data_IF_794853787265
#
_entry.id   IF_794853787265
#
_cell.length_a   1.000
_cell.length_b   1.000
_cell.length_c   1.000
_cell.angle_alpha   90.00
_cell.angle_beta   90.00
_cell.angle_gamma   90.00
#
_symmetry.space_group_name_H-M   'P 1'
#
loop_
_entity.id
_entity.type
_entity.pdbx_description
1 polymer ?
#
# COMPACT_ATOMS: atom_id res chain seq x y z
N UNK A 1 2.49 -3.59 -38.01
CA UNK A 1 3.64 -2.75 -37.76
C UNK A 1 3.16 -1.31 -37.25
N UNK A 2 3.79 -2.11 -35.44
CA UNK A 2 4.22 -0.69 -34.68
C UNK A 2 2.91 0.17 -34.01
N UNK A 3 2.24 -0.05 -33.83
CA UNK A 3 1.73 0.31 -32.69
C UNK A 3 1.84 -0.01 -31.24
N UNK A 4 2.71 -1.06 -30.63
CA UNK A 4 2.92 -1.45 -29.74
C UNK A 4 4.17 -0.64 -29.19
N UNK A 5 4.36 0.24 -29.54
CA UNK A 5 6.04 1.01 -29.09
C UNK A 5 5.47 2.27 -28.25
N UNK A 6 4.08 2.49 -27.66
CA UNK A 6 4.01 3.55 -26.70
C UNK A 6 3.80 3.64 -25.74
N UNK A 7 3.63 2.19 -25.04
CA UNK A 7 4.31 1.98 -23.68
C UNK A 7 4.98 0.72 -23.01
N UNK A 8 6.35 1.11 -23.64
CA UNK A 8 7.55 0.34 -23.29
C UNK A 8 8.17 0.96 -22.14
N UNK A 9 8.58 1.02 -20.98
CA UNK A 9 9.57 1.62 -20.06
C UNK A 9 11.33 1.62 -21.06
N UNK A 10 11.20 1.05 -22.29
CA UNK A 10 12.31 0.75 -23.06
C UNK A 10 13.29 2.23 -23.00
N UNK A 11 12.74 3.95 -23.03
CA UNK A 11 13.17 4.78 -22.41
C UNK A 11 14.23 4.93 -20.81
N UNK A 12 14.38 4.04 -20.44
CA UNK A 12 15.19 4.18 -19.40
C UNK A 12 16.34 2.59 -19.75
N UNK A 13 16.21 1.92 -20.17
CA UNK A 13 16.76 0.92 -20.99
C UNK A 13 17.94 0.99 -21.72
N UNK A 14 17.76 2.26 -22.47
CA UNK A 14 18.62 2.65 -23.85
C UNK A 14 20.34 3.18 -23.11
N UNK A 15 20.24 3.61 -21.73
CA UNK A 15 21.62 3.87 -21.72
C UNK A 15 22.74 2.76 -21.66
N UNK A 16 22.20 1.52 -21.70
CA UNK A 16 23.12 0.24 -21.76
C UNK A 16 24.20 -0.48 -22.41
N UNK A 17 24.14 0.28 -23.82
CA UNK A 17 24.47 -0.25 -25.07
C UNK A 17 25.72 0.54 -25.80
N UNK A 18 25.97 1.44 -24.99
CA UNK A 18 27.02 2.49 -25.67
C UNK A 18 28.54 1.72 -25.09
N UNK A 19 28.81 1.38 -24.28
CA UNK A 19 29.97 0.82 -23.82
C UNK A 19 30.53 -0.71 -23.90
N UNK A 20 30.45 -1.05 -25.51
CA UNK A 20 31.01 -2.17 -24.93
C UNK A 20 32.70 -1.84 -25.87
N UNK A 21 33.79 -2.31 -24.82
CA UNK A 21 35.35 -2.36 -25.00
C UNK A 21 35.88 -1.88 -23.92
N UNK A 22 36.06 -2.22 -22.62
CA UNK A 22 37.10 -2.02 -22.05
C UNK A 22 38.58 -3.42 -21.80
N UNK A 23 39.55 -3.07 -21.59
CA UNK A 23 40.48 -4.13 -21.67
C UNK A 23 41.27 -5.02 -20.12
N UNK A 24 41.84 -6.06 -20.13
CA UNK A 24 41.58 -6.78 -19.25
C UNK A 24 43.15 -6.02 -18.42
N UNK A 25 42.26 -5.75 -17.35
CA UNK A 25 43.95 -5.46 -16.12
C UNK A 25 43.17 -4.19 -15.05
N UNK A 26 42.19 -4.22 -14.67
CA UNK A 26 41.70 -3.33 -13.31
C UNK A 26 41.04 -4.08 -12.33
N UNK A 27 41.69 -3.78 -11.14
CA UNK A 27 41.23 -4.40 -9.61
C UNK A 27 39.92 -4.81 -9.15
N UNK A 28 39.73 -5.75 -8.36
CA UNK A 28 38.72 -6.52 -7.69
C UNK A 28 37.93 -5.63 -7.37
N UNK A 29 37.82 -4.36 -7.27
CA UNK A 29 37.02 -3.22 -6.62
C UNK A 29 35.81 -3.07 -7.72
N UNK A 30 35.87 -3.57 -9.02
CA UNK A 30 34.37 -3.41 -9.94
C UNK A 30 33.93 -4.54 -10.15
N UNK A 31 34.26 -5.35 -9.62
CA UNK A 31 33.48 -7.31 -9.77
C UNK A 31 31.94 -6.88 -8.88
N UNK A 32 32.07 -5.87 -7.69
CA UNK A 32 30.95 -5.81 -6.75
C UNK A 32 29.63 -4.53 -7.28
N UNK A 33 29.66 -4.14 -8.62
CA UNK A 33 28.26 -3.70 -9.25
C UNK A 33 27.66 -4.55 -9.87
N UNK A 34 27.61 -5.69 -10.14
CA UNK A 34 26.86 -6.43 -10.57
C UNK A 34 25.55 -7.12 -9.46
N UNK A 35 26.07 -7.12 -8.41
CA UNK A 35 25.11 -7.25 -7.62
C UNK A 35 24.16 -6.93 -6.63
N UNK A 36 23.64 -5.34 -7.23
CA UNK A 36 22.69 -4.61 -6.59
C UNK A 36 22.63 -4.00 -5.54
N UNK A 37 23.58 -4.17 -4.48
CA UNK A 37 23.57 -3.28 -3.91
C UNK A 37 23.32 -2.13 -3.11
N UNK A 38 22.59 -1.93 -3.26
CA UNK A 38 22.24 -0.06 -2.88
C UNK A 38 22.95 -0.12 -1.44
N UNK A 39 24.05 0.66 -0.86
CA UNK A 39 24.33 0.85 0.10
C UNK A 39 23.80 2.35 0.19
N UNK A 40 22.55 1.99 0.45
CA UNK A 40 21.69 3.33 1.32
C UNK A 40 22.49 3.19 2.92
N UNK A 41 23.37 4.31 2.91
CA UNK A 41 23.62 5.04 4.35
C UNK A 41 22.19 4.97 5.30
N UNK A 42 22.32 4.35 6.31
CA UNK A 42 21.49 4.39 7.85
C UNK A 42 21.49 5.55 7.88
N UNK A 43 19.68 5.71 7.51
CA UNK A 43 18.79 7.22 7.89
C UNK A 43 17.44 6.36 7.82
N UNK A 44 16.98 6.19 9.37
CA UNK A 44 15.46 6.42 9.67
C UNK A 44 14.74 4.98 8.77
N UNK A 45 14.71 3.89 9.46
CA UNK A 45 13.80 2.73 9.04
C UNK A 45 12.25 3.03 9.97
N UNK A 46 11.26 3.93 9.39
CA UNK A 46 9.82 3.36 9.84
C UNK A 46 9.60 2.24 8.89
N UNK A 47 8.27 1.74 9.72
CA UNK A 47 8.11 0.50 9.63
C UNK A 47 7.33 0.18 7.90
N UNK A 48 8.92 -0.33 7.24
CA UNK A 48 8.91 -1.08 5.68
C UNK A 48 8.09 -2.05 5.65
N UNK A 49 6.91 -1.73 6.66
CA UNK A 49 6.13 -3.60 6.52
C UNK A 49 4.98 -2.77 5.80
N UNK A 50 4.46 -2.30 6.24
CA UNK A 50 3.12 -1.98 5.56
C UNK A 50 2.90 -1.87 4.29
N UNK A 51 4.25 -0.72 3.62
CA UNK A 51 4.42 -0.71 1.83
C UNK A 51 5.07 -1.58 1.61
N UNK A 52 6.17 -2.97 2.29
CA UNK A 52 6.48 -3.60 1.71
C UNK A 52 5.27 -4.80 1.34
N UNK A 53 4.30 -5.07 2.21
CA UNK A 53 3.31 -6.12 2.23
C UNK A 53 2.52 -5.58 0.82
N UNK A 54 2.18 -4.54 0.53
CA UNK A 54 1.62 -3.86 -0.27
C UNK A 54 2.11 -4.16 -1.57
N UNK A 55 3.56 -2.97 -1.79
CA UNK A 55 4.19 -3.56 -2.81
C UNK A 55 5.18 -4.71 -3.29
N UNK A 56 5.09 -5.79 -2.00
CA UNK A 56 5.33 -6.92 -2.18
C UNK A 56 4.59 -7.81 -2.67
N UNK A 57 3.37 -7.96 -2.12
CA UNK A 57 1.63 -8.43 -2.52
C UNK A 57 1.52 -7.97 -4.32
N UNK A 58 1.71 -6.56 -4.59
CA UNK A 58 1.72 -6.25 -6.01
C UNK A 58 3.27 -5.98 -6.59
N UNK A 59 4.29 -6.49 -6.16
CA UNK A 59 5.19 -7.64 -6.95
C UNK A 59 5.55 -8.39 -7.45
N UNK A 60 4.82 -9.60 -6.45
CA UNK A 60 4.62 -10.57 -6.39
C UNK A 60 3.38 -10.82 -7.42
N UNK A 61 2.43 -9.99 -7.25
CA UNK A 61 1.37 -10.46 -8.11
C UNK A 61 2.10 -9.75 -9.47
N UNK A 62 2.60 -9.02 -9.44
CA UNK A 62 3.07 -8.53 -11.29
C UNK A 62 4.06 -9.32 -12.05
N UNK A 63 5.06 -10.19 -11.17
CA UNK A 63 6.10 -10.72 -11.38
C UNK A 63 5.03 -12.32 -11.87
N UNK A 64 4.08 -12.77 -11.03
CA UNK A 64 2.85 -13.97 -11.19
C UNK A 64 2.19 -13.48 -12.60
N UNK A 65 1.74 -12.46 -12.43
CA UNK A 65 1.22 -11.66 -13.63
C UNK A 65 1.55 -11.78 -15.25
N UNK A 66 2.99 -11.21 -15.13
CA UNK A 66 4.00 -11.06 -16.05
C UNK A 66 4.33 -12.92 -16.69
N UNK A 67 4.63 -13.53 -15.66
CA UNK A 67 5.02 -15.03 -16.10
C UNK A 67 3.65 -15.83 -16.83
N UNK A 68 2.60 -15.54 -15.93
CA UNK A 68 1.30 -16.62 -15.95
C UNK A 68 0.75 -15.69 -17.88
N UNK A 69 1.57 -15.07 -18.30
CA UNK A 69 1.11 -13.63 -19.41
C UNK A 69 2.28 -15.02 -20.61
N UNK A 70 3.28 -15.64 -20.50
CA UNK A 70 3.51 -16.28 -21.16
C UNK A 70 3.50 -17.33 -21.32
N UNK A 71 3.35 -18.65 -20.32
CA UNK A 71 3.55 -19.72 -20.18
C UNK A 71 2.72 -20.70 -19.73
N UNK A 72 1.30 -20.66 -19.99
CA UNK A 72 0.24 -21.44 -19.85
C UNK A 72 -0.42 -21.93 -20.73
N UNK A 73 -1.06 -23.05 -21.29
CA UNK A 73 -2.15 -23.20 -22.45
C UNK A 73 -3.27 -23.35 -21.78
N UNK A 74 -3.70 -23.19 -23.32
CA UNK A 74 -5.79 -22.22 -23.34
C UNK A 74 -6.45 -23.09 -22.75
N UNK A 75 -6.14 -24.34 -21.77
CA UNK A 75 -6.96 -24.97 -21.22
C UNK A 75 -8.02 -24.80 -19.94
N UNK A 76 -7.59 -23.95 -19.13
CA UNK A 76 -8.24 -23.88 -17.94
C UNK A 76 -8.86 -22.39 -17.59
N UNK A 77 -9.47 -22.27 -17.74
CA UNK A 77 -10.27 -20.85 -17.34
C UNK A 77 -10.31 -20.37 -15.95
N UNK A 78 -9.26 -20.57 -15.33
CA UNK A 78 -9.14 -20.03 -13.54
C UNK A 78 -8.41 -18.90 -13.67
N UNK A 79 -8.62 -17.62 -13.83
CA UNK A 79 -8.45 -16.49 -14.68
C UNK A 79 -7.85 -15.43 -13.04
N UNK A 80 -6.52 -15.16 -12.73
CA UNK A 80 -6.16 -14.51 -11.65
C UNK A 80 -7.12 -13.23 -10.76
N UNK A 81 -7.31 -12.90 -11.19
CA UNK A 81 -8.21 -11.98 -10.62
C UNK A 81 -9.54 -12.09 -9.89
N UNK A 82 -10.15 -13.18 -10.33
CA UNK A 82 -11.39 -13.65 -9.51
C UNK A 82 -10.21 -14.56 -7.99
N UNK A 83 -9.13 -15.17 -8.62
CA UNK A 83 -8.62 -15.85 -7.51
C UNK A 83 -8.26 -14.93 -5.75
N UNK A 84 -7.57 -13.81 -6.63
CA UNK A 84 -7.63 -12.78 -5.68
C UNK A 84 -8.04 -12.30 -4.70
N UNK A 85 -9.33 -11.68 -5.48
CA UNK A 85 -10.28 -11.29 -4.48
C UNK A 85 -11.46 -12.33 -3.58
N UNK A 86 -11.56 -13.55 -3.97
CA UNK A 86 -11.47 -14.72 -3.17
C UNK A 86 -10.51 -14.66 -1.90
N UNK A 87 -9.26 -14.62 -2.42
CA UNK A 87 -8.47 -14.66 -1.55
C UNK A 87 -8.89 -13.33 -0.10
N UNK A 88 -8.58 -12.41 -0.28
CA UNK A 88 -9.14 -11.35 -0.18
C UNK A 88 -10.60 -11.56 1.28
N UNK A 89 -11.32 -11.55 0.55
CA UNK A 89 -12.55 -12.33 1.25
C UNK A 89 -12.45 -13.26 2.26
N UNK A 90 -11.78 -14.84 1.89
CA UNK A 90 -11.45 -15.28 2.87
C UNK A 90 -10.53 -15.27 4.16
N UNK A 91 -9.59 -14.44 3.81
CA UNK A 91 -8.32 -13.68 4.58
C UNK A 91 -9.28 -12.90 5.72
N UNK A 92 -10.07 -11.65 5.20
CA UNK A 92 -10.81 -11.00 5.89
C UNK A 92 -11.63 -11.42 6.90
N UNK A 93 -12.64 -12.23 6.09
CA UNK A 93 -13.87 -13.14 7.22
C UNK A 93 -13.21 -14.10 8.14
N UNK A 94 -12.08 -15.39 7.86
CA UNK A 94 -10.78 -15.87 8.96
C UNK A 94 -10.62 -14.59 10.25
N UNK A 95 -9.89 -13.86 9.62
CA UNK A 95 -10.05 -12.43 10.83
C UNK A 95 -10.80 -11.80 11.23
N UNK A 96 -11.76 -11.75 10.69
CA UNK A 96 -13.01 -11.34 11.41
C UNK A 96 -13.70 -12.70 12.67
N UNK A 97 -13.55 -13.71 11.83
CA UNK A 97 -14.60 -14.56 13.12
C UNK A 97 -13.15 -15.21 13.75
N UNK A 98 -12.20 -15.07 13.99
CA UNK A 98 -11.03 -15.05 15.01
C UNK A 98 -11.03 -14.15 15.98
N UNK A 99 -11.48 -12.81 15.53
CA UNK A 99 -11.55 -11.76 16.65
C UNK A 99 -13.11 -11.53 17.34
N UNK A 100 -13.93 -12.32 16.76
CA UNK A 100 -15.30 -11.91 17.08
C UNK A 100 -15.63 -12.68 18.52
N UNK A 101 -14.56 -13.73 18.91
CA UNK A 101 -14.94 -14.59 19.83
C UNK A 101 -14.41 -13.44 21.11
N UNK A 102 -13.56 -12.92 20.90
CA UNK A 102 -13.19 -11.86 22.08
C UNK A 102 -13.11 -10.07 22.03
N UNK A 103 -14.77 -10.24 21.43
CA UNK A 103 -15.41 -8.53 20.72
C UNK A 103 -15.75 -7.63 22.50
N UNK A 104 -15.88 -8.50 23.49
CA UNK A 104 -15.67 -8.15 25.01
C UNK A 104 -14.41 -7.54 25.41
N UNK A 105 -13.55 -8.26 24.74
CA UNK A 105 -11.67 -7.50 25.24
C UNK A 105 -10.84 -7.03 24.32
N UNK A 106 -11.46 -6.83 22.66
CA UNK A 106 -10.54 -6.08 21.84
C UNK A 106 -11.56 -4.75 21.02
N UNK A 107 -11.02 -3.90 21.08
CA UNK A 107 -11.60 -2.75 20.77
C UNK A 107 -12.26 -2.64 19.19
N UNK A 108 -13.51 -2.01 18.88
CA UNK A 108 -14.04 -1.37 17.67
C UNK A 108 -12.97 -1.21 16.73
N UNK A 109 -11.61 -0.83 16.92
CA UNK A 109 -10.96 -0.49 15.80
C UNK A 109 -10.46 -1.65 15.22
N UNK A 110 -10.33 -2.63 15.18
CA UNK A 110 -9.51 -4.31 15.53
C UNK A 110 -10.42 -4.90 14.05
N UNK A 111 -11.77 -4.41 14.38
CA UNK A 111 -12.66 -4.89 13.16
C UNK A 111 -12.95 -4.01 11.93
N UNK A 112 -12.17 -2.86 12.13
CA UNK A 112 -12.21 -1.82 11.25
C UNK A 112 -11.23 -2.47 9.67
N UNK A 113 -10.01 -3.19 9.98
CA UNK A 113 -9.52 -3.57 8.91
C UNK A 113 -9.41 -4.81 8.03
N UNK A 114 -10.57 -5.83 8.95
CA UNK A 114 -10.32 -7.24 8.22
C UNK A 114 -11.66 -7.04 7.48
N UNK A 115 -12.86 -6.07 8.05
CA UNK A 115 -14.03 -5.80 7.41
C UNK A 115 -13.33 -4.53 5.94
N UNK A 116 -12.87 -3.68 5.88
CA UNK A 116 -12.11 -2.88 4.68
C UNK A 116 -11.33 -3.96 3.70
N UNK A 117 -10.86 -5.03 4.11
CA UNK A 117 -10.77 -5.94 3.43
C UNK A 117 -11.28 -6.72 2.48
N UNK A 118 -12.47 -7.32 3.36
CA UNK A 118 -13.65 -7.93 3.01
C UNK A 118 -14.28 -6.93 1.98
N UNK A 119 -14.32 -5.94 2.09
CA UNK A 119 -15.56 -4.75 0.98
C UNK A 119 -14.66 -4.78 -0.08
N UNK A 120 -13.09 -4.37 0.01
CA UNK A 120 -12.14 -4.46 -0.95
C UNK A 120 -11.99 -5.92 -2.07
N UNK A 121 -11.92 -6.73 -1.45
CA UNK A 121 -12.10 -8.00 -2.10
C UNK A 121 -13.71 -8.30 -2.61
N UNK A 122 -14.73 -8.24 -2.57
CA UNK A 122 -15.73 -8.20 -3.16
C UNK A 122 -16.19 -7.24 -4.09
N UNK A 123 -15.24 -5.61 -4.11
CA UNK A 123 -15.83 -5.11 -5.16
C UNK A 123 -14.17 -5.98 -6.43
N UNK A 124 -13.23 -6.27 -6.09
CA UNK A 124 -12.55 -6.69 -7.11
C UNK A 124 -12.95 -8.10 -7.34
N UNK A 125 -13.35 -9.11 -6.77
CA UNK A 125 -14.02 -10.34 -7.28
C UNK A 125 -15.38 -9.88 -8.39
N UNK A 126 -16.20 -9.25 -8.05
CA UNK A 126 -17.12 -8.76 -9.23
C UNK A 126 -16.05 -7.83 -10.37
N UNK A 127 -15.57 -6.90 -9.98
CA UNK A 127 -14.77 -6.38 -11.07
C UNK A 127 -14.20 -7.59 -12.04
N UNK A 128 -13.78 -8.30 -11.72
CA UNK A 128 -12.97 -9.33 -12.31
C UNK A 128 -14.05 -10.53 -12.87
N UNK A 129 -15.08 -10.66 -12.18
CA UNK A 129 -15.84 -11.79 -12.64
C UNK A 129 -16.87 -11.11 -14.28
N UNK A 130 -17.39 -9.90 -13.78
CA UNK A 130 -17.68 -9.23 -15.03
C UNK A 130 -16.64 -9.12 -16.42
N UNK A 131 -15.75 -8.80 -15.76
CA UNK A 131 -14.86 -8.12 -16.93
C UNK A 131 -14.35 -9.48 -18.05
N UNK A 132 -14.04 -10.78 -17.26
CA UNK A 132 -13.88 -12.14 -17.35
C UNK A 132 -14.72 -13.17 -18.41
N UNK A 133 -16.13 -12.92 -17.54
CA UNK A 133 -17.27 -13.59 -18.32
C UNK A 133 -17.97 -12.89 -19.41
N UNK A 134 -17.72 -11.23 -18.86
CA UNK A 134 -18.10 -10.23 -19.93
C UNK A 134 -17.40 -10.74 -21.22
N UNK A 135 -16.23 -10.73 -21.58
CA UNK A 135 -15.53 -10.89 -22.71
C UNK A 135 -15.19 -12.80 -23.07
N UNK A 136 -15.64 -13.59 -22.41
CA UNK A 136 -15.69 -14.38 -22.57
C UNK A 136 -16.69 -15.30 -23.24
N UNK A 137 -18.50 -14.81 -23.01
CA UNK A 137 -19.88 -14.89 -23.02
C UNK A 137 -19.96 -14.24 -24.07
N UNK A 138 -18.75 -13.12 -24.61
CA UNK A 138 -19.53 -11.84 -25.75
C UNK A 138 -20.96 -11.41 -25.45
N UNK A 139 -21.01 -11.11 -24.17
CA UNK A 139 -22.44 -10.39 -23.73
C UNK A 139 -22.48 -8.97 -22.78
N UNK A 140 -22.80 -8.37 -24.28
CA UNK A 140 -22.68 -6.69 -24.28
C UNK A 140 -23.49 -6.20 -22.64
N UNK A 141 -24.49 -6.74 -22.05
CA UNK A 141 -25.11 -6.37 -20.97
C UNK A 141 -23.98 -6.69 -20.17
N UNK A 142 -23.31 -7.81 -19.84
CA UNK A 142 -22.04 -7.85 -18.54
C UNK A 142 -20.94 -7.21 -18.57
N UNK A 143 -20.27 -6.88 -20.06
CA UNK A 143 -19.16 -5.77 -20.71
C UNK A 143 -19.60 -4.21 -20.16
N UNK A 144 -21.01 -4.04 -20.25
CA UNK A 144 -21.77 -2.23 -20.01
C UNK A 144 -21.62 -2.83 -18.35
N UNK A 145 -21.78 -3.60 -17.83
CA UNK A 145 -21.98 -3.66 -16.35
C UNK A 145 -20.52 -3.19 -15.53
N UNK A 146 -19.72 -4.40 -16.51
CA UNK A 146 -18.18 -3.73 -15.66
C UNK A 146 -17.91 -2.37 -16.36
N UNK A 147 -18.15 -1.60 -17.78
CA UNK A 147 -17.50 -0.13 -17.70
C UNK A 147 -18.32 0.40 -16.39
N UNK A 148 -19.34 0.23 -16.05
CA UNK A 148 -20.00 0.93 -15.32
C UNK A 148 -19.41 0.38 -13.57
N UNK A 149 -19.00 -0.30 -13.39
CA UNK A 149 -18.56 -0.56 -11.83
C UNK A 149 -16.99 0.29 -12.12
N UNK A 150 -16.23 0.07 -13.01
CA UNK A 150 -14.90 0.44 -13.30
C UNK A 150 -15.58 2.52 -13.25
N UNK A 151 -16.48 2.70 -13.55
CA UNK A 151 -16.47 4.49 -13.75
C UNK A 151 -16.53 4.80 -12.41
N UNK A 152 -18.06 4.07 -11.52
CA UNK A 152 -18.56 4.09 -10.15
C UNK A 152 -16.60 4.02 -9.02
N UNK A 153 -15.88 3.01 -9.29
CA UNK A 153 -14.63 2.81 -8.78
C UNK A 153 -13.96 4.32 -8.87
N UNK A 154 -13.53 4.93 -9.91
CA UNK A 154 -13.30 6.09 -10.76
C UNK A 154 -13.63 7.06 -10.13
N UNK A 155 -15.34 7.49 -9.69
CA UNK A 155 -15.26 8.04 -9.01
C UNK A 155 -15.50 8.53 -7.40
N UNK A 156 -15.10 7.26 -7.32
CA UNK A 156 -14.91 7.16 -5.11
C UNK A 156 -13.22 7.60 -5.20
N UNK A 157 -12.22 7.39 -5.96
CA UNK A 157 -11.11 7.05 -5.68
C UNK A 157 -11.29 8.92 -6.15
N UNK A 158 -11.88 9.40 -6.97
CA UNK A 158 -11.46 11.16 -7.17
C UNK A 158 -12.03 11.62 -5.66
N UNK A 159 -13.06 10.90 -5.02
CA UNK A 159 -13.63 11.82 -4.16
C UNK A 159 -13.07 11.34 -2.94
N UNK A 160 -12.36 10.01 -2.43
CA UNK A 160 -11.46 9.93 -2.07
C UNK A 160 -10.03 10.93 -1.94
N UNK A 161 -10.01 10.70 -3.27
CA UNK A 161 -8.49 12.05 -3.25
C UNK A 161 -8.66 13.18 -3.21
N UNK A 162 -10.09 13.93 -3.34
CA UNK A 162 -10.21 15.36 -2.87
C UNK A 162 -10.67 15.47 -1.50
N UNK A 163 -11.25 14.28 -1.08
CA UNK A 163 -11.68 14.33 0.64
C UNK A 163 -10.29 14.22 1.17
N UNK A 164 -9.06 13.38 0.78
CA UNK A 164 -8.41 13.56 1.50
C UNK A 164 -6.96 14.41 1.40
N UNK A 165 -7.63 15.27 0.27
CA UNK A 165 -6.60 16.56 0.12
C UNK A 165 -7.25 18.01 1.66
N UNK A 166 -8.49 17.69 1.33
CA UNK A 166 -9.33 18.67 2.32
C UNK A 166 -8.96 18.52 3.27
N UNK A 167 -9.07 17.16 4.01
CA UNK A 167 -8.37 16.91 5.40
C UNK A 167 -6.96 17.26 6.30
N UNK A 168 -6.17 17.40 4.92
CA UNK A 168 -5.03 17.42 5.20
C UNK A 168 -4.39 18.20 6.55
N UNK A 169 -4.95 19.86 6.76
CA UNK A 169 -4.96 20.68 7.84
C UNK A 169 -5.32 19.78 8.98
N UNK A 170 -6.81 19.54 8.92
CA UNK A 170 -7.36 18.75 10.00
C UNK A 170 -6.70 17.58 10.96
N UNK A 171 -5.61 16.76 10.44
CA UNK A 171 -5.03 15.40 10.77
C UNK A 171 -4.09 16.04 11.64
N UNK A 172 -3.77 16.79 11.45
CA UNK A 172 -2.78 17.65 12.36
C UNK A 172 -3.28 17.84 13.34
N UNK A 173 -4.54 18.49 14.10
CA UNK A 173 -5.28 18.59 15.03
C UNK A 173 -5.56 17.22 15.29
N UNK A 174 -5.89 16.09 14.76
CA UNK A 174 -6.34 14.93 15.06
C UNK A 174 -5.53 14.44 15.79
N UNK A 175 -4.15 14.16 14.99
CA UNK A 175 -2.74 13.56 15.46
C UNK A 175 -2.45 14.47 16.91
N UNK A 176 -2.36 15.37 17.18
CA UNK A 176 -1.99 16.41 18.32
C UNK A 176 -3.42 15.78 19.48
N UNK A 177 -4.44 15.66 19.37
CA UNK A 177 -5.61 15.54 20.33
C UNK A 177 -5.18 13.95 20.31
N UNK A 178 -5.09 13.45 20.05
CA UNK A 178 -4.76 11.73 19.72
C UNK A 178 -3.50 11.39 20.77
N UNK A 179 -2.40 12.12 20.46
CA UNK A 179 -1.14 11.79 20.29
C UNK A 179 -1.40 12.22 22.49
N UNK A 180 -1.82 13.17 22.86
CA UNK A 180 -2.08 14.23 23.99
C UNK A 180 -3.06 13.16 24.71
N UNK A 181 -4.19 12.68 24.33
CA UNK A 181 -5.09 11.48 25.03
C UNK A 181 -4.27 10.13 25.23
N UNK A 182 -3.41 9.34 24.16
CA UNK A 182 -2.76 8.30 24.43
C UNK A 182 -1.88 7.80 25.22
N UNK A 183 -1.21 9.27 25.03
CA UNK A 183 0.25 9.19 26.24
C UNK A 183 0.09 9.53 27.65
N UNK A 184 -1.52 10.00 28.13
CA UNK A 184 -1.78 9.64 29.63
C UNK A 184 -2.09 7.93 30.08
N UNK A 185 -2.68 7.52 28.56
CA UNK A 185 -2.82 6.20 29.27
C UNK A 185 -1.90 5.38 28.73
N UNK A 186 -0.19 5.59 28.70
CA UNK A 186 0.70 4.68 27.96
C UNK A 186 0.95 3.45 29.18
N UNK A 187 0.93 4.18 30.75
CA UNK A 187 1.17 2.76 31.43
C UNK A 187 -0.24 2.24 31.93
N UNK A 188 -1.09 2.61 31.71
CA UNK A 188 -2.35 2.15 31.76
C UNK A 188 -2.77 0.76 30.85
N UNK A 189 -2.87 1.37 29.50
CA UNK A 189 -2.84 0.00 28.42
C UNK A 189 -1.97 0.03 27.66
N UNK A 190 -1.87 -1.71 28.12
CA UNK A 190 -0.63 -2.00 26.85
C UNK A 190 -0.51 -2.18 25.61
N UNK A 191 -1.73 -1.95 25.04
CA UNK A 191 -1.45 -1.66 23.50
C UNK A 191 -1.42 -0.37 23.49
N UNK A 192 -1.65 0.80 23.85
CA UNK A 192 -1.18 2.19 23.57
C UNK A 192 0.49 2.35 24.24
N UNK A 193 0.96 1.52 25.04
CA UNK A 193 2.15 1.22 25.13
C UNK A 193 3.10 0.87 23.64
N UNK A 194 3.03 -0.34 23.55
CA UNK A 194 3.60 -0.73 22.28
C UNK A 194 3.14 -0.19 21.55
N UNK A 195 2.16 0.63 20.76
CA UNK A 195 2.13 1.42 19.57
C UNK A 195 3.39 2.94 20.13
N UNK A 196 3.55 3.31 21.27
CA UNK A 196 4.19 4.84 21.36
C UNK A 196 5.74 4.07 21.47
N UNK A 197 5.44 2.51 21.95
CA UNK A 197 7.05 1.98 21.86
C UNK A 197 7.51 1.70 20.58
N UNK A 198 6.78 1.13 19.92
CA UNK A 198 7.14 1.06 18.04
C UNK A 198 7.51 2.47 17.40
N UNK A 199 6.75 3.34 17.86
CA UNK A 199 6.12 4.78 17.36
C UNK A 199 7.92 5.56 17.53
N UNK A 200 8.12 5.35 18.99
CA UNK A 200 9.23 5.73 19.19
C UNK A 200 10.85 5.28 18.50
N UNK A 201 11.00 4.10 18.67
CA UNK A 201 11.83 3.21 18.06
C UNK A 201 11.99 3.38 16.69
N UNK A 202 10.46 3.20 16.06
CA UNK A 202 11.06 3.87 14.36
C UNK A 202 11.28 4.66 13.69
N UNK A 203 10.58 5.78 14.48
CA UNK A 203 10.35 7.33 14.00
C UNK A 203 12.02 7.95 14.55
N UNK A 204 12.06 7.38 15.49
CA UNK A 204 14.03 7.77 16.45
C UNK A 204 13.59 9.35 17.04
N UNK A 205 12.32 9.51 17.75
CA UNK A 205 11.88 10.32 18.66
C UNK A 205 11.42 10.14 20.02
N UNK A 206 11.07 11.00 20.66
CA UNK A 206 10.75 10.54 21.94
C UNK A 206 10.00 11.77 22.56
N UNK A 207 8.81 11.14 23.40
CA UNK A 207 7.27 12.16 23.74
C UNK A 207 6.88 12.59 22.44
N UNK A 208 5.75 13.47 22.92
CA UNK A 208 5.08 14.28 21.67
C UNK A 208 5.30 15.06 20.82
N UNK A 209 6.35 16.20 21.71
CA UNK A 209 6.73 17.50 21.12
C UNK A 209 8.47 17.66 21.69
N UNK A 210 8.26 16.58 23.37
CA UNK A 210 9.97 16.60 23.17
C UNK A 210 10.06 15.54 24.32
N UNK A 211 10.94 14.82 24.83
CA UNK A 211 11.16 14.08 26.00
C UNK A 211 10.78 14.79 27.37
N UNK A 212 10.66 15.76 27.34
CA UNK A 212 9.99 16.18 28.97
C UNK A 212 9.11 15.86 29.11
N UNK A 213 7.61 15.77 27.73
CA UNK A 213 6.59 15.06 27.92
C UNK A 213 6.11 13.99 28.68
N UNK A 214 7.16 12.85 29.24
CA UNK A 214 7.33 11.75 29.64
C UNK A 214 7.07 12.53 31.14
N UNK A 215 7.89 13.44 31.78
CA UNK A 215 7.92 13.81 32.80
C UNK A 215 6.47 14.34 33.70
N UNK A 216 5.88 15.10 32.60
CA UNK A 216 4.98 16.10 32.69
C UNK A 216 3.51 15.22 32.73
N UNK A 217 3.64 14.00 31.54
CA UNK A 217 2.27 13.57 31.29
C UNK A 217 2.03 12.23 31.48
N UNK A 218 2.89 11.49 31.18
CA UNK A 218 3.53 9.68 31.39
C UNK A 218 3.88 9.00 32.20
N UNK A 219 4.17 9.27 33.11
CA UNK A 219 4.52 8.20 34.30
C UNK A 219 4.77 9.19 35.42
N UNK A 220 4.14 8.42 36.62
CA UNK A 220 4.15 8.80 38.09
C UNK A 220 5.77 9.17 38.36
N UNK A 221 6.51 8.28 38.19
CA UNK A 221 8.17 7.80 38.63
C UNK A 221 9.12 8.83 37.63
N UNK A 222 9.12 9.97 37.22
CA UNK A 222 9.91 10.76 36.40
C UNK A 222 10.33 9.44 35.54
N UNK A 223 10.10 8.39 34.64
CA UNK A 223 10.82 7.47 33.98
C UNK A 223 10.38 7.32 32.29
N UNK A 224 11.85 7.71 31.86
CA UNK A 224 11.12 7.59 30.13
C UNK A 224 11.16 6.11 29.58
N UNK A 225 10.64 6.21 28.85
CA UNK A 225 10.11 4.85 28.02
C UNK A 225 11.77 4.47 27.48
N UNK A 226 12.07 3.09 27.69
CA UNK A 226 13.20 2.21 27.13
C UNK A 226 12.91 2.41 25.50
N UNK A 227 12.09 2.51 24.92
CA UNK A 227 11.84 3.16 23.56
C UNK A 227 12.60 4.34 22.97
N UNK A 228 12.73 5.39 24.01
CA UNK A 228 13.05 6.70 23.61
C UNK A 228 14.68 6.44 23.58
N UNK A 229 15.80 5.15 23.90
CA UNK A 229 16.78 5.50 24.13
C UNK A 229 17.80 5.01 22.77
N UNK A 230 18.39 5.62 22.13
CA UNK A 230 19.36 5.11 20.86
C UNK A 230 20.44 4.25 21.12
N UNK A 231 20.57 3.46 22.76
CA UNK A 231 21.48 2.70 23.23
C UNK A 231 21.15 2.18 24.32
N UNK A 232 20.71 0.96 24.82
CA UNK A 232 20.34 0.77 25.78
C UNK A 232 21.75 0.64 27.12
N UNK A 233 22.08 1.92 27.91
CA UNK A 233 22.81 1.92 28.38
C UNK A 233 23.67 0.70 29.09
N UNK A 234 24.83 0.10 29.49
CA UNK A 234 25.27 -0.71 30.67
C UNK A 234 24.91 -0.95 32.07
N UNK A 235 24.06 -0.09 32.46
CA UNK A 235 23.87 0.12 33.56
C UNK A 235 22.09 0.37 33.94
N UNK A 236 21.56 -0.14 32.92
CA UNK A 236 20.17 -0.96 33.10
C UNK A 236 18.93 0.22 33.21
N UNK A 237 19.12 1.50 32.78
CA UNK A 237 17.80 2.51 32.92
C UNK A 237 17.60 3.53 31.89
N UNK A 238 17.19 3.88 31.11
CA UNK A 238 16.66 5.12 30.10
C UNK A 238 16.62 6.10 31.21
N UNK A 239 17.11 7.20 31.40
CA UNK A 239 16.69 8.21 32.31
C UNK A 239 16.98 9.43 31.11
N UNK A 240 16.27 10.66 31.88
CA UNK A 240 15.96 11.91 30.97
C UNK A 240 17.30 12.76 30.96
N UNK A 241 18.59 12.19 31.89
CA UNK A 241 19.92 12.81 31.79
C UNK A 241 20.61 11.95 31.14
N UNK A 242 20.38 11.00 30.47
CA UNK A 242 21.00 9.88 29.23
C UNK A 242 21.23 11.07 28.26
N UNK A 243 23.37 10.64 27.75
CA UNK A 243 23.32 11.78 26.04
C UNK A 243 22.72 10.95 25.37
N UNK A 244 22.08 9.29 25.23
CA UNK A 244 21.87 8.56 24.13
C UNK A 244 20.06 8.70 24.38
N UNK A 245 19.27 9.63 24.68
CA UNK A 245 17.86 10.00 24.02
C UNK A 245 18.03 10.70 22.98
N UNK A 246 16.75 10.15 22.20
CA UNK A 246 16.08 11.19 20.97
C UNK A 246 15.49 12.52 21.37
N UNK A 247 15.86 13.09 20.76
CA UNK A 247 15.71 14.54 20.96
C UNK A 247 14.83 15.13 20.31
N UNK A 248 14.05 14.65 19.69
CA UNK A 248 13.06 15.51 18.25
C UNK A 248 11.81 14.87 18.65
N UNK A 249 10.68 15.42 19.65
CA UNK A 249 9.45 15.00 19.55
C UNK A 249 8.60 14.34 18.49
N UNK A 250 7.84 13.06 18.63
CA UNK A 250 6.73 12.28 17.63
C UNK A 250 6.27 12.84 16.85
N UNK A 251 5.17 13.89 16.97
CA UNK A 251 4.45 14.72 16.13
C UNK A 251 5.14 14.64 15.25
N UNK A 252 6.08 15.76 15.20
CA UNK A 252 6.57 17.05 13.66
C UNK A 252 7.95 15.11 13.37
N UNK A 253 8.39 14.01 13.89
CA UNK A 253 8.53 13.15 12.74
C UNK A 253 7.49 12.27 12.20
N UNK A 254 6.50 12.51 12.88
CA UNK A 254 5.17 11.26 12.58
C UNK A 254 4.91 12.34 11.52
N UNK A 255 4.46 13.32 11.38
CA UNK A 255 3.95 14.46 10.64
C UNK A 255 5.02 14.23 8.80
N UNK A 256 6.25 14.73 9.34
CA UNK A 256 7.31 14.47 8.43
C UNK A 256 7.29 12.79 7.89
N UNK A 257 7.20 11.93 7.95
CA UNK A 257 6.76 11.09 7.97
C UNK A 257 5.78 10.55 6.78
N UNK A 258 4.56 10.95 7.43
CA UNK A 258 2.71 11.09 6.75
C UNK A 258 2.79 11.82 5.28
N UNK A 259 3.68 13.06 5.23
CA UNK A 259 4.00 13.69 4.11
C UNK A 259 5.04 13.39 3.36
N UNK A 260 6.31 12.59 3.40
CA UNK A 260 6.81 11.93 2.87
C UNK A 260 5.95 10.47 2.05
N UNK A 261 5.19 10.35 2.85
CA UNK A 261 4.59 8.65 2.54
C UNK A 261 3.06 9.53 1.12
N UNK A 262 2.73 10.45 1.61
CA UNK A 262 1.51 11.16 0.59
C UNK A 262 1.89 11.38 -0.74
N UNK A 263 3.65 11.07 -0.86
CA UNK A 263 3.56 11.32 -2.45
C UNK A 263 3.39 10.27 -3.39
N UNK A 264 4.08 9.32 -2.74
CA UNK A 264 4.06 7.95 -3.36
C UNK A 264 2.65 7.30 -3.31
N UNK A 265 1.87 7.64 -2.06
CA UNK A 265 0.60 7.09 -2.64
C UNK A 265 -0.62 7.92 -3.35
N UNK A 266 -0.04 8.90 -3.50
CA UNK A 266 -1.22 9.92 -4.52
C UNK A 266 -0.75 9.59 -5.79
N UNK A 267 0.91 9.41 -6.25
CA UNK A 267 1.67 8.41 -7.15
C UNK A 267 0.80 7.23 -7.77
N UNK A 268 0.71 6.44 -7.01
CA UNK A 268 0.01 4.73 -6.91
C UNK A 268 -1.56 5.90 -7.27
N UNK A 269 -2.63 5.99 -6.74
CA UNK A 269 -3.63 6.60 -7.31
C UNK A 269 -3.54 6.86 -8.55
N UNK A 270 -2.95 7.92 -8.84
CA UNK A 270 -2.67 8.66 -10.28
C UNK A 270 -2.74 7.48 -11.58
N UNK A 271 -1.99 6.76 -10.95
CA UNK A 271 -1.69 5.30 -11.69
C UNK A 271 -2.89 4.15 -11.85
N UNK A 272 -3.70 4.03 -10.61
CA UNK A 272 -4.71 3.58 -10.63
C UNK A 272 -5.63 3.73 -11.58
N UNK A 273 -6.23 5.22 -11.16
CA UNK A 273 -7.13 6.09 -12.35
C UNK A 273 -6.45 5.96 -13.64
N UNK A 274 -5.42 5.72 -13.74
CA UNK A 274 -5.17 5.65 -15.60
C UNK A 274 -5.32 5.27 -16.00
N UNK A 275 -5.07 4.01 -15.51
CA UNK A 275 -5.00 1.95 -15.75
C UNK A 275 -6.95 1.74 -16.14
N UNK A 276 -7.48 2.42 -15.02
CA UNK A 276 -8.91 2.41 -15.21
C UNK A 276 -9.71 2.87 -16.48
N UNK A 277 -9.18 3.91 -16.51
CA UNK A 277 -9.68 4.97 -17.69
C UNK A 277 -9.43 3.94 -19.16
N UNK A 278 -8.02 3.59 -19.07
CA UNK A 278 -7.75 2.68 -20.01
C UNK A 278 -8.30 1.45 -20.23
N UNK A 279 -8.98 0.44 -19.46
CA UNK A 279 -9.81 -0.64 -19.02
C UNK A 279 -11.43 -0.12 -19.57
N UNK A 280 -11.79 1.07 -19.18
CA UNK A 280 -13.28 1.89 -20.08
C UNK A 280 -12.88 2.00 -20.95
N UNK A 281 -12.22 2.48 -21.99
CA UNK A 281 -12.17 2.48 -22.62
C UNK A 281 -12.00 1.48 -24.16
N UNK A 282 -11.56 0.23 -23.61
CA UNK A 282 -11.19 -0.75 -23.94
C UNK A 282 -12.73 -1.45 -23.81
N UNK A 283 -13.47 -1.40 -22.92
CA UNK A 283 -14.66 -2.07 -22.62
C UNK A 283 -15.48 -1.87 -23.24
N UNK A 284 -15.64 -0.35 -23.71
CA UNK A 284 -16.03 0.66 -24.51
C UNK A 284 -16.17 -0.28 -25.72
N UNK A 285 -15.03 -0.12 -26.30
CA UNK A 285 -14.56 -0.52 -27.84
C UNK A 285 -15.03 -2.31 -28.05
N UNK A 286 -14.96 -3.05 -27.10
CA UNK A 286 -15.07 -4.36 -26.61
C UNK A 286 -16.91 -4.25 -27.39
N UNK A 287 -17.76 -3.49 -25.95
CA UNK A 287 -18.99 -3.62 -26.21
C UNK A 287 -19.77 -3.30 -27.71
N UNK A 288 -19.08 -2.21 -28.09
CA UNK A 288 -19.33 -1.74 -29.43
C UNK A 288 -19.49 -2.70 -30.46
N UNK A 289 -18.26 -3.21 -30.39
CA UNK A 289 -17.71 -4.66 -31.74
C UNK A 289 -18.52 -5.79 -31.31
N UNK A 290 -19.12 -5.98 -29.97
CA UNK A 290 -20.15 -7.37 -29.82
C UNK A 290 -21.11 -6.60 -30.13
N UNK A 291 -21.98 -5.08 -29.68
CA UNK A 291 -23.01 -5.18 -30.69
C UNK A 291 -23.56 -4.59 -32.00
N UNK A 292 -22.23 -4.19 -32.73
CA UNK A 292 -22.24 -4.74 -34.47
C UNK A 292 -22.46 -5.72 -34.62
N UNK A 293 -21.98 -6.76 -34.27
CA UNK A 293 -22.01 -8.22 -34.77
C UNK A 293 -23.71 -8.58 -34.66
N UNK A 294 -24.58 -8.26 -33.57
CA UNK A 294 -25.60 -8.59 -33.70
C UNK A 294 -26.78 -8.04 -34.48
N UNK A 295 -25.82 -7.03 -34.77
CA UNK A 295 -26.91 -6.11 -35.68
C UNK A 295 -26.59 -6.51 -37.26
N UNK A 296 -25.69 -6.87 -37.76
CA UNK A 296 -25.42 -7.62 -39.00
C UNK A 296 -26.26 -8.74 -38.86
N UNK A 297 -26.23 -9.49 -37.83
CA UNK A 297 -26.92 -10.91 -37.70
C UNK A 297 -28.28 -10.54 -38.10
N UNK A 298 -28.66 -10.03 -37.51
CA UNK A 298 -30.56 -9.37 -37.91
C UNK A 298 -30.71 -9.08 -39.02
N UNK A 299 -29.97 -8.33 -39.98
CA UNK A 299 -30.32 -7.84 -41.37
C UNK A 299 -29.72 -9.20 -41.92
N UNK A 300 -29.15 -9.67 -41.64
CA UNK A 300 -28.78 -11.10 -42.54
C UNK A 300 -29.99 -12.00 -43.07
N UNK A 301 -30.94 -12.00 -41.81
CA UNK A 301 -31.78 -13.48 -41.37
C UNK A 301 -33.04 -12.77 -42.67
N UNK A 302 -32.99 -11.34 -42.43
CA UNK A 302 -34.19 -10.70 -43.54
C UNK A 302 -34.06 -10.68 -45.30
#
# INVERSE_FOLDING_TARGET
MKLERLFSVETIFRIRETYGNVPRGTSARVLAVTRGEIFIGKRNDLPRIELSIVTDVWRLERERLVLAFDNEPIGDANRPGVVTGIVFISVGAVILVAYNGYNNFVDSWFFAAPVLMIIVGVIVFLVSFFGCCGAVKENHCMIITFSVLLLLIFALELGAGITGYMMRGEISNMLENRMNSTMRQYEENRDIRNSWDIMQHDLQCCGMNSPADWIQFGSEDNTIPESCCKELPAQGKCDANSIHLFEDGCMMRLKAAIESSALILGGVGVGIAIVQLIGVIFACCLARSIRREYETVETTAH
#
